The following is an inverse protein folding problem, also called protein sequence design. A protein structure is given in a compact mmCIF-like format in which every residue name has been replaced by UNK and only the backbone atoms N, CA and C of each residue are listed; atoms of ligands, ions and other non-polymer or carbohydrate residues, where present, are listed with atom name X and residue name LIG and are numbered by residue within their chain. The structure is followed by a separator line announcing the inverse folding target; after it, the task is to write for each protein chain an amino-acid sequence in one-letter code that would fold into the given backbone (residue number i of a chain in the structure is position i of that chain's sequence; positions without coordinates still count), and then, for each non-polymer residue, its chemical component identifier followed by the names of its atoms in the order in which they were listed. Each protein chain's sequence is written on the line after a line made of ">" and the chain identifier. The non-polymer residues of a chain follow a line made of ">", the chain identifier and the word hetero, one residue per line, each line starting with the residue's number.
data_IF_498321641990
#
_entry.id   IF_498321641990
#
_cell.length_a   1.000
_cell.length_b   1.000
_cell.length_c   1.000
_cell.angle_alpha   90.00
_cell.angle_beta   90.00
_cell.angle_gamma   90.00
#
_symmetry.space_group_name_H-M   'P 1'
#
loop_
_entity.id
_entity.type
_entity.pdbx_description
1 polymer ?
#
# COMPACT_ATOMS: atom_id res chain seq x y z
N UNK A 1 53.86 -45.12 2.88
CA UNK A 1 53.67 -44.13 3.79
C UNK A 1 53.20 -42.76 3.52
N UNK A 2 53.57 -42.64 2.42
CA UNK A 2 53.44 -41.15 2.09
C UNK A 2 51.82 -41.05 1.22
N UNK A 3 51.52 -41.50 0.14
CA UNK A 3 50.08 -41.52 -0.51
C UNK A 3 49.00 -41.39 0.64
N UNK A 4 49.08 -42.51 2.14
CA UNK A 4 47.92 -42.23 2.99
C UNK A 4 47.78 -41.02 3.88
N UNK A 5 48.66 -40.30 3.70
CA UNK A 5 48.35 -38.90 4.12
C UNK A 5 48.10 -37.91 3.60
N UNK A 6 48.30 -38.08 2.33
CA UNK A 6 47.92 -36.95 1.16
C UNK A 6 46.58 -37.12 1.01
N UNK A 7 46.16 -39.03 0.72
CA UNK A 7 44.81 -39.00 0.66
C UNK A 7 43.76 -38.47 2.06
N UNK A 8 44.19 -39.00 2.91
CA UNK A 8 43.47 -37.97 4.30
C UNK A 8 42.95 -36.43 4.47
N UNK A 9 44.34 -35.83 3.91
CA UNK A 9 44.32 -34.59 3.80
C UNK A 9 43.38 -33.67 3.09
N UNK A 10 43.28 -34.75 1.65
CA UNK A 10 42.30 -34.17 0.48
C UNK A 10 40.50 -34.38 0.88
N UNK A 11 40.31 -35.81 1.55
CA UNK A 11 39.54 -35.69 2.19
C UNK A 11 38.52 -34.96 3.58
N UNK A 12 39.58 -34.77 4.15
CA UNK A 12 39.01 -33.13 5.28
C UNK A 12 39.20 -32.33 4.41
N UNK A 13 39.87 -32.12 3.56
CA UNK A 13 39.51 -30.99 2.79
C UNK A 13 38.14 -30.29 1.71
N UNK A 14 37.88 -31.54 1.38
CA UNK A 14 36.83 -32.04 0.70
C UNK A 14 35.45 -31.76 1.85
N UNK A 15 35.45 -32.33 2.92
CA UNK A 15 34.62 -31.98 4.34
C UNK A 15 34.67 -30.82 4.84
N UNK A 16 35.74 -30.08 4.76
CA UNK A 16 35.52 -28.75 5.18
C UNK A 16 34.31 -27.68 3.88
N UNK A 17 34.86 -28.09 3.03
CA UNK A 17 33.99 -27.32 1.86
C UNK A 17 32.85 -27.80 1.69
N UNK A 18 32.34 -29.14 2.09
CA UNK A 18 30.94 -29.35 1.88
C UNK A 18 30.02 -28.58 3.44
N UNK A 19 30.94 -29.07 4.46
CA UNK A 19 30.31 -28.07 5.67
C UNK A 19 30.31 -26.01 5.26
N UNK A 20 31.25 -26.10 4.55
CA UNK A 20 30.93 -24.35 3.94
C UNK A 20 30.24 -23.89 2.84
N UNK A 21 29.72 -24.67 2.38
CA UNK A 21 28.42 -24.92 1.36
C UNK A 21 26.95 -24.95 2.25
N UNK A 22 27.15 -25.65 2.41
CA UNK A 22 26.10 -26.30 3.63
C UNK A 22 24.97 -24.75 4.25
N UNK A 23 26.69 -24.47 5.01
CA UNK A 23 26.70 -23.09 5.94
C UNK A 23 26.18 -21.56 5.04
N UNK A 24 26.68 -21.93 4.21
CA UNK A 24 26.30 -20.48 3.09
C UNK A 24 24.51 -21.22 2.32
N UNK A 25 24.38 -22.00 1.99
CA UNK A 25 22.81 -22.61 2.07
C UNK A 25 22.13 -22.36 3.33
N UNK A 26 22.74 -22.73 4.14
CA UNK A 26 21.35 -22.28 5.31
C UNK A 26 21.41 -20.49 5.66
N UNK A 27 22.51 -20.37 5.46
CA UNK A 27 22.21 -18.99 5.96
C UNK A 27 21.44 -17.80 4.79
N UNK A 28 21.69 -18.00 3.33
CA UNK A 28 20.60 -18.10 2.34
C UNK A 28 19.55 -18.28 2.66
N UNK A 29 18.71 -19.44 2.63
CA UNK A 29 17.59 -19.75 3.30
C UNK A 29 16.86 -19.18 4.31
N UNK A 30 17.57 -18.94 5.54
CA UNK A 30 17.58 -17.87 6.36
C UNK A 30 16.51 -16.71 5.93
N UNK A 31 17.87 -16.07 5.50
CA UNK A 31 17.60 -14.40 5.00
C UNK A 31 16.45 -14.40 3.64
N UNK A 32 16.25 -15.23 2.86
CA UNK A 32 14.94 -15.50 2.45
C UNK A 32 13.36 -15.52 3.23
N UNK A 33 13.77 -16.65 4.57
CA UNK A 33 12.78 -16.88 5.26
C UNK A 33 12.23 -15.93 5.71
N UNK A 34 13.55 -14.54 6.32
CA UNK A 34 12.92 -13.29 6.89
C UNK A 34 12.27 -12.50 6.03
N UNK A 35 12.93 -12.18 4.96
CA UNK A 35 12.34 -11.38 3.83
C UNK A 35 11.05 -12.14 3.25
N UNK A 36 11.00 -12.55 3.32
CA UNK A 36 9.21 -12.94 2.99
C UNK A 36 8.15 -13.08 4.58
N UNK A 37 8.75 -13.00 5.58
CA UNK A 37 7.85 -12.48 6.46
C UNK A 37 8.14 -11.15 6.84
N UNK A 38 8.85 -9.91 6.46
CA UNK A 38 8.75 -8.91 5.90
C UNK A 38 7.71 -8.45 4.99
N UNK A 39 7.91 -9.05 3.89
CA UNK A 39 6.96 -8.92 2.71
C UNK A 39 5.40 -9.61 2.88
N UNK A 40 4.91 -10.47 4.05
CA UNK A 40 4.16 -10.71 4.41
C UNK A 40 3.32 -9.65 5.20
N UNK A 41 4.35 -8.80 6.29
CA UNK A 41 3.95 -8.23 7.09
C UNK A 41 3.72 -6.39 6.15
N UNK A 42 4.36 -5.95 5.34
CA UNK A 42 4.16 -5.35 4.36
C UNK A 42 2.41 -5.74 3.69
N UNK A 43 2.21 -6.98 3.47
CA UNK A 43 1.02 -7.53 2.90
C UNK A 43 0.00 -6.98 3.69
N UNK A 44 0.06 -6.97 4.76
CA UNK A 44 -0.82 -7.22 6.02
C UNK A 44 -0.87 -5.51 6.04
N UNK A 45 -0.30 -4.89 5.82
CA UNK A 45 -0.34 -3.51 6.31
C UNK A 45 -1.01 -2.90 5.08
N UNK A 46 -0.45 -3.39 3.52
CA UNK A 46 -1.33 -2.66 2.49
C UNK A 46 -2.84 -3.39 2.68
N UNK A 47 -3.21 -4.26 2.97
CA UNK A 47 -4.41 -5.28 3.13
C UNK A 47 -5.88 -4.09 4.47
N UNK A 48 -4.78 -3.51 5.18
CA UNK A 48 -5.17 -2.78 6.29
C UNK A 48 -5.64 -1.36 5.60
N UNK A 49 -4.72 -1.00 4.71
CA UNK A 49 -5.10 0.55 4.39
C UNK A 49 -6.00 0.15 3.08
N UNK A 50 -5.75 -0.86 2.05
CA UNK A 50 -6.86 -1.03 1.22
C UNK A 50 -8.51 -1.11 1.64
N UNK A 51 -8.52 -1.40 3.01
CA UNK A 51 -9.28 -1.48 3.77
C UNK A 51 -10.71 -0.21 3.97
N UNK A 52 -9.72 0.68 4.85
CA UNK A 52 -9.55 1.92 5.06
C UNK A 52 -9.78 3.15 4.11
N UNK A 53 -9.99 2.74 2.73
CA UNK A 53 -10.12 3.37 1.98
C UNK A 53 -11.42 4.45 2.19
N UNK A 54 -11.07 6.01 2.51
CA UNK A 54 -12.36 6.77 2.63
C UNK A 54 -12.24 7.99 1.85
N UNK A 55 -13.30 8.67 2.00
CA UNK A 55 -13.96 9.88 1.08
C UNK A 55 -12.96 10.30 0.83
N UNK A 56 -12.56 11.28 1.80
CA UNK A 56 -11.52 12.24 1.79
C UNK A 56 -10.22 12.09 2.33
N UNK A 57 -9.76 11.72 2.45
CA UNK A 57 -8.50 10.76 3.11
C UNK A 57 -8.38 9.46 2.46
N UNK A 58 -8.30 9.07 1.52
CA UNK A 58 -7.39 7.64 0.68
C UNK A 58 -6.24 7.69 0.84
N UNK A 59 -5.77 7.02 1.62
CA UNK A 59 -3.81 6.82 1.06
C UNK A 59 -3.25 5.99 -0.01
N UNK A 60 -4.08 6.55 -1.31
CA UNK A 60 -3.41 6.78 -2.60
C UNK A 60 -1.88 6.16 -2.62
N UNK A 61 -1.26 7.42 -2.24
CA UNK A 61 0.07 7.50 -2.45
C UNK A 61 0.84 6.43 -1.41
N UNK A 62 0.77 5.85 -0.44
CA UNK A 62 1.18 5.02 0.23
C UNK A 62 0.63 3.46 -0.22
N UNK A 63 -0.53 3.35 -0.76
CA UNK A 63 -1.06 2.63 -1.19
C UNK A 63 -0.05 2.10 -2.82
N UNK A 64 0.34 2.73 -3.63
CA UNK A 64 0.81 2.96 -4.56
C UNK A 64 2.38 2.40 -4.06
N UNK A 65 3.58 3.02 -3.32
CA UNK A 65 4.33 3.10 -2.94
C UNK A 65 4.79 1.43 -2.28
N UNK A 66 3.51 1.28 -1.52
CA UNK A 66 3.92 -0.18 -0.60
C UNK A 66 3.74 -1.49 -1.68
N UNK A 67 2.73 -1.12 -2.79
CA UNK A 67 2.32 -1.84 -3.75
C UNK A 67 3.59 -2.31 -4.71
N UNK A 68 4.64 -1.01 -4.95
CA UNK A 68 5.15 -1.30 -6.05
C UNK A 68 6.82 -2.07 -4.62
N UNK A 69 7.04 -1.57 -3.89
CA UNK A 69 7.75 -2.58 -3.12
C UNK A 69 7.66 -3.77 -2.64
N UNK A 70 6.44 -4.15 -2.14
CA UNK A 70 6.19 -5.72 -2.34
C UNK A 70 6.17 -6.83 -3.58
N UNK A 71 5.66 -5.45 -4.51
CA UNK A 71 6.44 -6.63 -6.52
C UNK A 71 7.84 -6.51 -7.11
N UNK A 72 8.59 -5.35 -5.75
CA UNK A 72 9.70 -5.66 -6.06
C UNK A 72 10.78 -7.18 -4.94
N UNK A 73 9.86 -6.95 -3.69
CA UNK A 73 10.29 -8.20 -3.07
C UNK A 73 9.89 -9.46 -3.18
N UNK A 74 8.64 -9.79 -4.45
CA UNK A 74 8.72 -10.78 -4.17
C UNK A 74 8.83 -11.11 -5.80
N UNK A 75 9.70 -10.35 -6.62
CA UNK A 75 10.48 -10.70 -7.73
C UNK A 75 11.73 -10.91 -7.00
N UNK A 76 12.76 -10.37 -6.00
CA UNK A 76 13.42 -10.35 -6.05
C UNK A 76 13.67 -11.78 -4.90
N UNK A 77 12.33 -12.05 -4.49
CA UNK A 77 12.66 -13.18 -3.23
C UNK A 77 12.68 -14.71 -4.46
N UNK A 78 11.45 -14.45 -5.44
CA UNK A 78 12.36 -15.56 -5.90
C UNK A 78 13.05 -15.85 -7.05
N UNK A 79 13.82 -14.74 -7.57
CA UNK A 79 15.79 -14.90 -7.87
C UNK A 79 15.99 -15.87 -6.52
N UNK A 80 16.21 -15.11 -5.37
CA UNK A 80 16.98 -15.12 -4.45
C UNK A 80 16.63 -17.38 -4.38
N UNK A 81 15.88 -17.68 -3.94
CA UNK A 81 14.93 -18.77 -4.21
C UNK A 81 15.31 -19.79 -5.65
N UNK A 82 15.93 -19.43 -6.70
CA UNK A 82 16.02 -20.24 -7.65
C UNK A 82 17.74 -19.73 -7.44
N UNK A 83 18.27 -18.82 -6.99
CA UNK A 83 19.93 -19.04 -6.58
C UNK A 83 20.00 -19.93 -5.23
N UNK A 84 19.00 -20.39 -4.21
CA UNK A 84 19.37 -20.88 -3.62
C UNK A 84 19.25 -22.77 -3.88
N UNK A 85 18.50 -23.22 -5.21
CA UNK A 85 18.06 -24.28 -5.87
C UNK A 85 19.47 -24.76 -6.16
N UNK A 86 19.95 -23.38 -7.36
CA UNK A 86 21.26 -23.63 -8.09
C UNK A 86 22.42 -24.17 -6.66
N UNK A 87 22.62 -23.79 -5.73
CA UNK A 87 23.43 -24.00 -4.68
C UNK A 87 23.38 -25.38 -4.51
N UNK A 88 22.98 -26.36 -4.94
CA UNK A 88 22.57 -27.55 -4.48
C UNK A 88 24.32 -28.39 -4.60
N UNK A 89 24.27 -28.64 -3.00
CA UNK A 89 25.64 -28.55 -2.37
C UNK A 89 25.55 -30.49 -1.86
N UNK A 90 25.32 -31.43 -2.60
CA UNK A 90 25.21 -32.84 -2.37
C UNK A 90 26.12 -33.91 -2.90
N UNK A 91 27.14 -33.89 -1.90
CA UNK A 91 28.04 -35.36 -2.30
C UNK A 91 26.78 -36.50 -1.30
N UNK A 92 25.59 -36.29 -0.48
CA UNK A 92 25.03 -37.12 0.59
C UNK A 92 23.64 -37.15 0.37
N UNK A 93 23.00 -37.54 -0.06
CA UNK A 93 21.30 -38.14 -0.10
C UNK A 93 20.63 -37.75 0.91
N UNK A 94 21.19 -37.42 2.11
CA UNK A 94 19.86 -37.05 3.30
C UNK A 94 20.07 -35.31 2.95
N UNK A 95 21.12 -34.96 2.89
CA UNK A 95 21.26 -33.20 3.01
C UNK A 95 20.43 -32.91 1.44
N UNK A 96 21.08 -33.14 0.45
CA UNK A 96 20.47 -33.14 -0.81
C UNK A 96 18.50 -32.93 -0.93
N UNK A 97 17.90 -34.33 -0.27
CA UNK A 97 16.65 -34.08 0.07
C UNK A 97 16.22 -33.15 1.15
N UNK A 98 17.11 -33.19 2.50
CA UNK A 98 16.87 -32.11 3.34
C UNK A 98 16.61 -30.35 2.75
N UNK A 99 17.70 -30.29 1.67
CA UNK A 99 18.14 -28.64 0.93
C UNK A 99 16.41 -28.60 0.02
N UNK A 100 16.00 -29.42 -0.64
CA UNK A 100 15.26 -29.38 -1.45
C UNK A 100 14.09 -29.37 -0.74
N UNK A 101 13.83 -29.88 0.65
CA UNK A 101 12.89 -29.83 1.19
C UNK A 101 12.74 -28.49 2.07
N UNK A 102 13.58 -27.20 2.36
CA UNK A 102 13.75 -26.67 2.70
C UNK A 102 13.39 -25.27 1.78
N UNK A 103 14.09 -25.39 0.48
CA UNK A 103 13.22 -24.94 -0.78
C UNK A 103 12.05 -24.97 -1.20
N UNK A 104 11.15 -26.41 -0.83
CA UNK A 104 9.98 -26.63 -1.22
C UNK A 104 9.46 -25.49 -0.58
N UNK A 105 9.63 -25.56 0.87
CA UNK A 105 8.84 -24.90 1.81
C UNK A 105 8.76 -23.37 1.63
N UNK A 106 9.91 -22.61 1.45
CA UNK A 106 10.26 -21.41 0.76
C UNK A 106 9.66 -21.13 -0.50
N UNK A 107 9.89 -21.69 -1.47
CA UNK A 107 8.42 -21.90 -2.66
C UNK A 107 6.77 -21.59 -2.05
N UNK A 108 6.47 -22.67 -1.39
CA UNK A 108 5.24 -22.56 -0.87
C UNK A 108 4.66 -21.70 -0.43
N UNK A 109 5.67 -20.98 0.75
CA UNK A 109 5.60 -19.53 1.82
C UNK A 109 5.37 -18.36 0.73
N UNK A 110 6.23 -18.15 -0.04
CA UNK A 110 6.14 -17.03 -1.34
C UNK A 110 5.20 -17.24 -2.26
N UNK A 111 4.41 -17.99 -2.22
CA UNK A 111 3.18 -18.23 -3.29
C UNK A 111 2.11 -18.38 -2.33
N UNK A 112 2.09 -18.42 -1.21
CA UNK A 112 0.76 -18.15 -0.08
C UNK A 112 0.99 -16.46 0.06
N UNK A 113 1.95 -15.86 -0.13
CA UNK A 113 2.76 -14.31 0.41
C UNK A 113 2.17 -13.55 -1.42
N UNK A 114 1.83 -14.32 -2.81
CA UNK A 114 1.74 -13.32 -3.82
C UNK A 114 0.67 -13.80 -4.01
N UNK A 115 -0.41 -14.95 -3.29
CA UNK A 115 -1.70 -15.30 -3.60
C UNK A 115 -2.71 -13.78 -2.58
N UNK A 116 -2.07 -13.75 -1.47
CA UNK A 116 -2.22 -12.65 -0.23
C UNK A 116 -2.48 -11.11 -1.15
N UNK A 117 -1.26 -10.81 -1.96
CA UNK A 117 -1.05 -10.04 -2.59
C UNK A 117 -2.03 -9.77 -3.59
N UNK A 118 -2.33 -10.61 -4.19
CA UNK A 118 -3.44 -10.44 -5.18
C UNK A 118 -4.61 -10.28 -5.12
N UNK A 119 -5.46 -11.02 -3.88
CA UNK A 119 -6.39 -10.67 -2.87
C UNK A 119 -6.57 -9.25 -2.62
N UNK A 120 -5.18 -8.80 -1.65
CA UNK A 120 -5.10 -7.09 -1.39
C UNK A 120 -5.29 -6.20 -2.65
N UNK A 121 -4.53 -6.55 -3.95
CA UNK A 121 -5.32 -5.60 -5.05
C UNK A 121 -6.44 -5.88 -5.56
N UNK A 122 -6.98 -6.93 -5.55
CA UNK A 122 -8.73 -6.55 -5.85
C UNK A 122 -9.24 -5.96 -4.85
N UNK A 123 -9.45 -6.52 -3.79
CA UNK A 123 -9.81 -5.44 -2.63
C UNK A 123 -9.72 -3.97 -2.71
N UNK A 124 -8.35 -3.50 -3.37
CA UNK A 124 -8.66 -2.07 -3.92
C UNK A 124 -9.08 -1.77 -4.72
N UNK A 125 -9.32 -2.35 -5.67
CA UNK A 125 -10.11 -2.51 -7.11
C UNK A 125 -11.71 -2.28 -6.79
N UNK A 126 -12.27 -3.41 -6.12
CA UNK A 126 -13.52 -3.32 -5.40
C UNK A 126 -13.58 -2.19 -4.32
N UNK A 127 -12.67 -2.00 -3.71
CA UNK A 127 -13.05 -0.49 -2.56
C UNK A 127 -13.08 0.56 -3.44
N UNK A 128 -11.88 0.64 -4.40
CA UNK A 128 -11.98 2.07 -5.50
C UNK A 128 -13.49 1.94 -6.09
N UNK A 129 -14.50 1.04 -6.86
CA UNK A 129 -15.16 0.55 -7.23
C UNK A 129 -16.33 1.48 -6.41
N UNK A 130 -16.55 0.69 -5.40
CA UNK A 130 -17.69 1.07 -4.20
C UNK A 130 -17.85 2.57 -3.99
N UNK A 131 -16.98 2.93 -4.16
CA UNK A 131 -16.27 4.51 -3.74
C UNK A 131 -16.79 5.26 -5.17
N UNK A 132 -16.68 4.77 -6.02
CA UNK A 132 -17.23 5.55 -7.36
C UNK A 132 -18.67 5.77 -7.78
N UNK A 133 -19.22 4.73 -7.17
CA UNK A 133 -20.73 4.14 -7.22
C UNK A 133 -21.19 5.35 -6.20
N UNK A 134 -20.72 5.01 -4.91
CA UNK A 134 -21.55 5.96 -3.52
C UNK A 134 -21.19 7.77 -3.87
N UNK A 135 -20.10 7.92 -4.46
CA UNK A 135 -19.77 9.19 -4.96
C UNK A 135 -20.69 10.03 -5.98
N UNK A 136 -21.19 9.08 -7.32
CA UNK A 136 -22.16 8.98 -8.42
C UNK A 136 -23.55 9.10 -7.13
N UNK A 137 -24.12 8.57 -6.80
CA UNK A 137 -25.28 8.35 -6.04
C UNK A 137 -25.58 10.05 -5.53
N UNK A 138 -24.50 10.61 -4.16
CA UNK A 138 -24.32 11.82 -3.84
C UNK A 138 -23.61 12.47 -4.65
N UNK A 139 -23.39 12.67 -5.65
CA UNK A 139 -23.06 14.29 -6.37
C UNK A 139 -23.74 14.25 -7.76
N UNK A 140 -25.28 12.83 -7.91
CA UNK A 140 -26.43 13.58 -8.64
C UNK A 140 -27.63 13.13 -7.99
N UNK A 141 -27.61 13.22 -6.46
CA UNK A 141 -28.59 14.41 -5.76
C UNK A 141 -28.29 15.61 -5.61
N UNK A 142 -29.23 16.45 -6.73
CA UNK A 142 -29.01 17.65 -6.58
C UNK A 142 -28.66 18.48 -5.01
N UNK A 143 -27.96 19.45 -5.35
CA UNK A 143 -27.27 20.43 -4.22
C UNK A 143 -29.15 20.46 -3.51
N UNK A 144 -29.32 20.20 -2.14
CA UNK A 144 -30.18 20.49 -1.02
C UNK A 144 -30.24 22.07 -1.19
N UNK A 145 -30.63 22.66 -1.72
CA UNK A 145 -31.26 24.14 -1.87
C UNK A 145 -30.64 24.61 -0.53
N UNK A 146 -29.53 25.77 -0.20
CA UNK A 146 -29.92 26.02 1.16
C UNK A 146 -30.99 26.65 1.74
N UNK A 147 -31.97 26.58 2.35
CA UNK A 147 -33.19 26.83 3.19
C UNK A 147 -32.60 28.04 3.71
N UNK A 148 -32.21 28.76 3.55
CA UNK A 148 -31.22 29.80 4.34
C UNK A 148 -33.37 30.14 5.27
N UNK A 149 -32.98 30.14 6.60
CA UNK A 149 -33.79 30.54 7.66
C UNK A 149 -34.00 32.29 7.12
N UNK A 150 -34.81 32.55 7.64
CA UNK A 150 -35.78 33.92 7.42
C UNK A 150 -35.22 34.97 8.34
N UNK A 151 -35.05 36.39 7.93
CA UNK A 151 -35.15 37.22 8.91
C UNK A 151 -36.37 37.51 9.57
N UNK A 152 -36.58 37.26 10.90
CA UNK A 152 -38.40 37.61 11.88
C UNK A 152 -38.20 39.22 11.84
N UNK A 153 -38.71 39.61 11.10
CA UNK A 153 -39.27 41.05 11.58
C UNK A 153 -40.12 41.57 12.58
N UNK A 154 -39.45 42.08 13.52
CA UNK A 154 -39.86 42.53 15.02
C UNK A 154 -40.62 43.87 14.75
N UNK A 155 -42.05 44.24 15.38
CA UNK A 155 -42.67 45.57 15.05
C UNK A 155 -42.15 46.69 15.38
N UNK A 156 -42.59 47.92 14.74
CA UNK A 156 -43.51 48.90 15.18
C UNK A 156 -44.13 49.43 14.90
N UNK A 157 -45.63 49.56 15.29
CA UNK A 157 -46.51 50.36 14.60
C UNK A 157 -46.04 51.68 15.65
N UNK A 158 -46.39 52.81 14.90
CA UNK A 158 -46.04 54.09 15.66
C UNK A 158 -46.78 55.11 14.84
N UNK A 159 -48.29 55.51 15.35
CA UNK A 159 -48.98 56.84 14.71
C UNK A 159 -47.80 58.13 15.33
N UNK A 160 -48.31 59.31 14.46
CA UNK A 160 -47.11 60.39 14.88
C UNK A 160 -47.97 61.49 13.56
N UNK A 161 -48.67 62.13 13.63
CA UNK A 161 -48.76 63.21 12.73
C UNK A 161 -47.77 65.31 13.10
N UNK A 162 -47.35 65.93 11.90
CA UNK A 162 -47.73 67.35 12.12
C UNK A 162 -46.46 67.52 10.99
N UNK A 163 -47.10 67.75 9.58
CA UNK A 163 -47.80 69.31 9.57
C UNK A 163 -46.24 70.70 9.84
N UNK A 164 -45.65 71.01 9.21
CA UNK A 164 -44.61 72.36 9.30
C UNK A 164 -44.50 72.26 7.43
N UNK A 165 -44.91 73.78 7.27
CA UNK A 165 -45.00 74.61 6.12
C UNK A 165 -43.64 75.12 5.80
N UNK A 166 -43.37 75.88 4.60
CA UNK A 166 -42.53 76.79 3.99
C UNK A 166 -40.95 76.82 4.17
N UNK A 167 -40.18 77.12 3.02
CA UNK A 167 -40.48 78.25 1.75
C UNK A 167 -38.95 78.25 0.83
N UNK A 168 -38.94 78.33 -0.46
CA UNK A 168 -38.37 78.98 -1.13
C UNK A 168 -36.21 78.80 -1.18
N UNK A 169 -35.43 78.85 -2.19
CA UNK A 169 -36.14 79.62 -3.68
C UNK A 169 -34.90 79.80 -4.31
N UNK A 170 -34.91 79.63 -5.94
CA UNK A 170 -33.80 79.85 -6.15
C UNK A 170 -33.24 78.79 -7.42
N UNK A 171 -34.00 78.71 -9.04
CA UNK A 171 -33.20 79.48 -9.99
C UNK A 171 -31.68 78.80 -10.35
N UNK A 172 -31.35 78.36 -11.79
CA UNK A 172 -31.94 79.12 -12.96
C UNK A 172 -30.65 78.30 -13.83
N UNK A 173 -31.09 77.61 -15.36
CA UNK A 173 -31.06 77.88 -16.67
C UNK A 173 -29.40 77.52 -17.21
N UNK A 174 -29.44 77.46 -18.24
CA UNK A 174 -28.50 77.38 -19.52
C UNK A 174 -28.16 75.73 -19.65
N UNK A 175 -28.54 75.53 -20.90
CA UNK A 175 -27.93 75.70 -22.31
C UNK A 175 -26.14 75.30 -22.53
N UNK A 176 -25.58 74.35 -23.14
CA UNK A 176 -26.18 74.13 -24.70
C UNK A 176 -24.96 73.18 -25.28
N UNK A 177 -24.86 72.55 -26.59
CA UNK A 177 -23.66 72.41 -27.10
C UNK A 177 -24.38 70.43 -27.34
#
# INVERSE_FOLDING_TARGET
>A
ADGAASEQAARREAARAARQQHAEFAGKAALIGRNIHATSTKLAKLAKLAKRTSMFADPVTEIQELTAVVKADIKALNVAIEELQATKGAQNKNQAQHDSTVVGSLKTRLAGATQDFKVVLQQRTDSLRVHQGRQQMFSNASPLKPMLGAPIRAASAGRGASAGEAAGAGAGLGEGG
#
